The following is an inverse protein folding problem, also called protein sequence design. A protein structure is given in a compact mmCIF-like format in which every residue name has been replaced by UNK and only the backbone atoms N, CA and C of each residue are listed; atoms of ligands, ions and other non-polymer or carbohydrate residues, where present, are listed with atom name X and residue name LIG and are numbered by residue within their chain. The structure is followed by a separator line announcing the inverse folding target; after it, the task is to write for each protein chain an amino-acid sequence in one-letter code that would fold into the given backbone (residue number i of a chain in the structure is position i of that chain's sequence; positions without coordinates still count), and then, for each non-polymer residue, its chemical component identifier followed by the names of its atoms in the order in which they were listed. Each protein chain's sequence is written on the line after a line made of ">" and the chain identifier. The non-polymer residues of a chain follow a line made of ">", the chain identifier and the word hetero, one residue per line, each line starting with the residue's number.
data_IF_710147656093
#
_entry.id   IF_710147656093
#
_cell.length_a   1.000
_cell.length_b   1.000
_cell.length_c   1.000
_cell.angle_alpha   90.00
_cell.angle_beta   90.00
_cell.angle_gamma   90.00
#
_symmetry.space_group_name_H-M   'P 1'
#
loop_
_entity.id
_entity.type
_entity.pdbx_description
1 polymer ?
#
# COMPACT_ATOMS: atom_id res chain seq x y z
N UNK A 1 -36.05 -7.43 21.47
CA UNK A 1 -35.93 -8.70 22.78
C UNK A 1 -35.94 -10.40 22.68
N UNK A 2 -34.34 -10.86 22.79
CA UNK A 2 -34.68 -12.15 22.58
C UNK A 2 -35.09 -13.04 23.90
N UNK A 3 -35.97 -13.23 23.66
CA UNK A 3 -36.05 -14.97 24.24
C UNK A 3 -34.89 -15.77 23.65
N UNK A 4 -34.54 -17.31 25.04
CA UNK A 4 -33.81 -18.03 24.07
C UNK A 4 -32.47 -17.68 24.91
N UNK A 5 -32.06 -17.14 26.27
CA UNK A 5 -30.62 -17.06 27.15
C UNK A 5 -30.75 -18.13 28.33
N UNK A 6 -32.15 -17.85 28.42
CA UNK A 6 -32.15 -18.34 30.07
C UNK A 6 -32.60 -19.61 30.31
N UNK A 7 -32.55 -20.94 29.79
CA UNK A 7 -32.63 -21.81 30.40
C UNK A 7 -31.88 -23.01 29.09
N UNK A 8 -31.94 -24.23 30.15
CA UNK A 8 -30.67 -25.07 29.23
C UNK A 8 -31.42 -26.02 28.78
N UNK A 9 -31.06 -26.12 27.34
CA UNK A 9 -32.02 -27.18 26.10
C UNK A 9 -32.22 -28.81 26.68
N UNK A 10 -33.14 -29.10 26.50
CA UNK A 10 -33.38 -30.17 27.56
C UNK A 10 -32.62 -31.45 26.82
N UNK A 11 -31.75 -31.90 25.81
CA UNK A 11 -30.85 -32.51 25.19
C UNK A 11 -29.99 -32.24 26.09
N UNK A 12 -29.32 -31.35 26.73
CA UNK A 12 -28.10 -31.31 27.26
C UNK A 12 -28.59 -31.26 28.82
N UNK A 13 -29.63 -30.84 29.30
CA UNK A 13 -30.02 -31.35 31.10
C UNK A 13 -29.75 -33.22 30.75
N UNK A 14 -30.47 -33.44 29.83
CA UNK A 14 -30.41 -35.16 29.92
C UNK A 14 -29.11 -35.66 29.60
N UNK A 15 -28.12 -35.14 29.11
CA UNK A 15 -26.93 -35.38 28.80
C UNK A 15 -26.29 -35.93 29.90
N UNK A 16 -26.24 -34.23 30.40
CA UNK A 16 -25.28 -33.90 31.86
C UNK A 16 -26.09 -34.68 33.03
N UNK A 17 -27.23 -35.10 33.53
CA UNK A 17 -27.31 -35.54 34.31
C UNK A 17 -26.94 -37.24 34.35
N UNK A 18 -26.33 -37.51 33.23
CA UNK A 18 -26.02 -38.94 33.17
C UNK A 18 -24.88 -38.75 33.01
N UNK A 19 -24.40 -37.98 32.67
CA UNK A 19 -22.36 -37.75 33.02
C UNK A 19 -22.44 -37.83 34.66
N UNK A 20 -23.24 -36.47 35.13
CA UNK A 20 -22.61 -36.44 36.74
C UNK A 20 -22.98 -37.97 37.21
N UNK A 21 -23.64 -39.14 36.79
CA UNK A 21 -23.36 -40.11 37.59
C UNK A 21 -22.39 -40.70 37.53
N UNK A 22 -21.57 -40.87 36.75
CA UNK A 22 -20.04 -40.94 36.44
C UNK A 22 -18.79 -40.45 36.63
N UNK A 23 -19.22 -39.13 36.53
CA UNK A 23 -18.15 -37.86 36.27
C UNK A 23 -18.45 -36.78 37.34
N UNK A 24 -16.99 -36.03 38.00
CA UNK A 24 -17.65 -35.64 38.83
C UNK A 24 -16.86 -34.03 38.12
N UNK A 25 -17.57 -32.96 37.84
CA UNK A 25 -17.37 -31.85 37.07
C UNK A 25 -16.39 -30.95 37.98
N UNK A 26 -15.31 -30.39 37.35
CA UNK A 26 -14.37 -29.45 37.70
C UNK A 26 -15.02 -27.98 36.56
N UNK A 27 -15.38 -27.12 37.73
CA UNK A 27 -15.87 -25.69 36.95
C UNK A 27 -15.09 -25.05 37.06
N UNK A 28 -14.55 -24.20 35.67
CA UNK A 28 -13.43 -23.42 35.70
C UNK A 28 -13.66 -22.30 34.66
N UNK A 29 -13.46 -21.04 34.93
CA UNK A 29 -13.61 -20.15 34.76
C UNK A 29 -15.13 -18.78 34.56
N UNK A 30 -14.94 -18.00 33.67
CA UNK A 30 -16.47 -16.73 34.13
C UNK A 30 -17.88 -17.63 33.54
N UNK A 31 -17.92 -18.52 32.71
CA UNK A 31 -18.80 -19.64 32.17
C UNK A 31 -19.14 -20.04 33.06
N UNK A 32 -18.83 -20.56 34.30
CA UNK A 32 -19.61 -21.75 34.80
C UNK A 32 -20.72 -20.98 35.78
N UNK A 33 -20.78 -19.47 35.75
CA UNK A 33 -22.26 -18.65 37.08
C UNK A 33 -23.18 -18.57 35.79
N UNK A 34 -23.33 -19.07 34.32
CA UNK A 34 -24.37 -18.94 33.62
C UNK A 34 -25.16 -19.34 34.22
N UNK A 35 -26.39 -18.52 33.78
CA UNK A 35 -27.80 -18.45 34.65
C UNK A 35 -28.54 -20.05 34.24
N UNK A 36 -27.99 -20.36 33.05
CA UNK A 36 -29.16 -21.93 32.78
C UNK A 36 -28.54 -22.71 33.49
N UNK A 37 -27.02 -23.07 33.17
CA UNK A 37 -26.04 -24.10 34.11
C UNK A 37 -26.59 -23.89 35.45
N UNK A 38 -26.21 -23.22 35.88
CA UNK A 38 -27.01 -22.65 37.61
C UNK A 38 -27.93 -23.36 37.95
N UNK A 39 -28.96 -23.08 37.16
CA UNK A 39 -30.36 -23.69 37.62
C UNK A 39 -30.62 -25.04 37.40
N UNK A 40 -29.74 -25.70 36.14
CA UNK A 40 -29.68 -27.01 36.71
C UNK A 40 -29.28 -27.77 37.54
N UNK A 41 -28.17 -27.38 37.67
CA UNK A 41 -26.90 -27.96 39.22
C UNK A 41 -27.78 -27.49 40.10
N UNK A 42 -29.03 -26.58 40.64
CA UNK A 42 -29.54 -26.40 41.22
C UNK A 42 -31.08 -27.52 41.92
N UNK A 43 -30.99 -27.68 40.41
CA UNK A 43 -32.37 -28.71 40.39
C UNK A 43 -31.88 -29.86 40.83
N UNK A 44 -30.70 -30.56 40.03
CA UNK A 44 -29.95 -31.77 40.23
C UNK A 44 -29.89 -32.38 41.43
N UNK A 45 -30.46 -33.18 41.97
CA UNK A 45 -30.24 -34.23 43.24
C UNK A 45 -28.93 -34.16 43.83
N UNK A 46 -28.18 -35.36 43.31
CA UNK A 46 -26.72 -35.12 43.53
C UNK A 46 -25.73 -35.43 42.01
N UNK A 47 -24.50 -35.38 42.41
CA UNK A 47 -23.48 -35.32 41.73
C UNK A 47 -22.65 -36.52 42.05
N UNK A 48 -22.17 -37.40 41.42
CA UNK A 48 -21.41 -38.90 42.02
C UNK A 48 -20.00 -38.17 41.94
N UNK A 49 -19.25 -37.96 43.33
CA UNK A 49 -17.68 -37.36 43.75
C UNK A 49 -18.10 -36.39 43.87
N UNK A 50 -19.31 -35.50 43.68
CA UNK A 50 -19.49 -33.86 44.21
C UNK A 50 -18.82 -33.07 43.36
N UNK A 51 -18.46 -31.99 43.40
CA UNK A 51 -18.09 -30.68 42.40
C UNK A 51 -17.24 -29.88 42.76
N UNK A 52 -16.13 -29.70 41.64
CA UNK A 52 -14.91 -29.03 41.92
C UNK A 52 -14.66 -27.47 41.43
N UNK A 53 -15.49 -26.45 42.39
CA UNK A 53 -14.97 -24.84 41.78
C UNK A 53 -14.22 -24.01 42.07
N UNK A 54 -13.77 -24.18 40.62
CA UNK A 54 -12.09 -23.37 40.63
C UNK A 54 -12.32 -21.82 40.54
N UNK A 55 -11.83 -20.91 41.69
CA UNK A 55 -12.07 -19.10 41.29
C UNK A 55 -10.90 -18.96 41.47
N UNK A 56 -10.25 -17.48 40.84
CA UNK A 56 -8.84 -16.94 41.23
C UNK A 56 -9.05 -16.19 42.10
N UNK A 57 -8.00 -16.32 43.13
CA UNK A 57 -8.10 -15.28 44.60
C UNK A 57 -8.01 -14.24 44.05
N UNK A 58 -7.84 -13.93 43.20
CA UNK A 58 -7.36 -12.13 42.37
C UNK A 58 -8.60 -11.42 42.49
N UNK A 59 -9.97 -12.52 41.80
CA UNK A 59 -10.91 -12.24 41.74
C UNK A 59 -12.06 -11.87 42.96
N UNK A 60 -11.92 -12.27 43.99
CA UNK A 60 -12.26 -12.81 45.50
C UNK A 60 -13.22 -13.77 45.67
N UNK A 61 -13.82 -14.29 46.60
CA UNK A 61 -14.64 -15.26 47.06
C UNK A 61 -15.57 -15.28 46.09
N UNK A 62 -16.01 -16.66 45.37
CA UNK A 62 -17.44 -17.14 44.63
C UNK A 62 -18.79 -16.58 45.57
N UNK A 63 -19.72 -16.11 44.94
CA UNK A 63 -20.53 -15.18 45.52
C UNK A 63 -21.54 -16.67 46.24
N UNK A 64 -22.64 -16.03 47.16
CA UNK A 64 -23.19 -16.77 48.02
C UNK A 64 -24.29 -17.86 47.26
N UNK A 65 -24.67 -17.69 46.39
CA UNK A 65 -25.26 -18.86 45.80
C UNK A 65 -24.49 -20.04 44.49
N UNK A 66 -22.39 -19.82 44.36
CA UNK A 66 -22.22 -20.70 44.24
C UNK A 66 -21.86 -21.40 45.14
N UNK A 67 -21.81 -20.70 46.34
CA UNK A 67 -21.13 -21.34 47.80
C UNK A 67 -22.50 -22.62 47.79
N UNK A 68 -23.70 -22.11 48.17
CA UNK A 68 -24.45 -23.03 48.38
C UNK A 68 -25.19 -24.22 47.37
N UNK A 69 -24.85 -24.01 46.15
CA UNK A 69 -24.43 -24.97 45.12
C UNK A 69 -23.51 -26.02 45.34
N UNK A 70 -22.45 -25.62 45.65
CA UNK A 70 -21.10 -26.67 45.86
C UNK A 70 -20.97 -27.43 47.31
N UNK A 71 -22.21 -26.61 48.46
CA UNK A 71 -22.61 -27.12 49.85
C UNK A 71 -23.64 -28.19 49.65
N UNK A 72 -24.38 -28.30 48.67
CA UNK A 72 -25.73 -28.91 48.27
C UNK A 72 -24.84 -30.28 47.64
N UNK A 73 -24.25 -30.22 46.42
CA UNK A 73 -23.14 -31.23 46.11
C UNK A 73 -22.02 -31.82 46.64
N UNK A 74 -21.67 -31.44 47.96
CA UNK A 74 -20.62 -31.99 48.77
C UNK A 74 -19.08 -31.61 47.49
N UNK A 75 -18.83 -30.10 47.41
CA UNK A 75 -18.15 -29.92 46.53
C UNK A 75 -16.76 -29.26 47.26
N UNK A 76 -16.11 -28.99 46.43
CA UNK A 76 -14.97 -27.91 47.09
C UNK A 76 -14.53 -26.59 46.02
N UNK A 77 -14.35 -25.56 46.95
CA UNK A 77 -13.75 -24.34 46.21
C UNK A 77 -12.39 -24.93 46.35
N UNK A 78 -11.97 -23.98 45.03
CA UNK A 78 -10.63 -24.37 44.57
C UNK A 78 -9.92 -23.52 44.26
N UNK A 79 -9.04 -22.75 44.53
CA UNK A 79 -8.46 -21.11 44.38
C UNK A 79 -7.49 -21.65 43.49
N UNK A 80 -7.23 -20.79 42.22
CA UNK A 80 -6.60 -21.06 41.30
C UNK A 80 -5.79 -19.54 40.55
N UNK A 81 -4.43 -20.15 40.38
CA UNK A 81 -4.01 -18.50 40.23
C UNK A 81 -4.57 -17.78 38.74
N UNK A 82 -4.63 -18.93 37.55
CA UNK A 82 -5.48 -18.62 36.62
C UNK A 82 -5.96 -19.84 35.59
N UNK A 83 -6.46 -19.66 34.50
CA UNK A 83 -7.09 -20.68 33.74
C UNK A 83 -5.64 -21.68 33.10
N UNK A 84 -4.96 -20.93 32.27
CA UNK A 84 -3.71 -21.58 31.75
C UNK A 84 -2.96 -22.15 33.18
N UNK A 85 -2.56 -21.63 33.86
CA UNK A 85 -1.86 -21.93 34.82
C UNK A 85 -2.19 -23.45 35.18
N UNK A 86 -3.89 -23.42 35.70
CA UNK A 86 -4.34 -24.75 36.26
C UNK A 86 -4.56 -25.98 35.32
N UNK A 87 -4.46 -25.65 33.54
CA UNK A 87 -4.56 -26.31 32.95
C UNK A 87 -3.26 -26.60 32.51
N UNK A 88 -1.83 -25.75 33.17
CA UNK A 88 -0.49 -26.59 32.77
C UNK A 88 -0.37 -27.52 34.19
N UNK A 89 -1.12 -27.57 35.29
CA UNK A 89 -0.46 -27.96 36.27
C UNK A 89 -1.40 -29.21 36.07
N UNK A 90 -2.48 -29.42 36.06
CA UNK A 90 -3.33 -30.60 35.37
C UNK A 90 -2.26 -31.56 34.20
N UNK A 91 -2.34 -30.85 33.11
CA UNK A 91 -1.24 -31.30 32.02
C UNK A 91 -0.42 -32.03 32.90
N UNK A 92 0.98 -31.51 33.92
CA UNK A 92 1.56 -31.71 34.33
C UNK A 92 1.89 -33.31 35.42
N UNK A 93 0.70 -33.51 35.55
CA UNK A 93 0.02 -34.27 36.56
C UNK A 93 -0.56 -35.72 35.56
N UNK A 94 -0.83 -35.49 34.56
CA UNK A 94 -1.81 -36.65 33.90
C UNK A 94 -0.93 -36.75 31.77
N UNK A 95 0.21 -36.04 32.41
CA UNK A 95 0.83 -37.06 31.42
C UNK A 95 0.73 -36.45 29.90
N UNK A 96 -0.24 -35.19 29.57
CA UNK A 96 -1.03 -35.30 28.09
C UNK A 96 0.20 -34.66 27.00
N UNK A 97 1.08 -34.37 27.58
CA UNK A 97 2.10 -34.10 26.60
C UNK A 97 1.60 -32.77 26.01
N UNK A 98 2.64 -32.08 25.39
CA UNK A 98 2.78 -30.73 24.62
C UNK A 98 2.74 -30.65 23.20
N UNK A 99 1.01 -30.43 23.06
CA UNK A 99 0.21 -30.58 21.82
C UNK A 99 0.82 -29.59 20.65
N UNK A 100 2.05 -29.36 20.74
CA UNK A 100 3.14 -28.38 20.22
C UNK A 100 2.68 -28.40 18.22
N UNK A 101 2.82 -29.87 17.65
CA UNK A 101 2.73 -29.99 16.43
C UNK A 101 1.40 -29.97 16.33
N UNK A 102 0.39 -30.37 16.69
CA UNK A 102 -1.16 -30.36 16.62
C UNK A 102 -1.61 -29.42 16.39
N UNK A 103 -1.22 -28.09 17.26
CA UNK A 103 -1.65 -26.97 17.41
C UNK A 103 -1.38 -26.02 16.39
N UNK A 104 0.08 -26.26 15.80
CA UNK A 104 0.30 -25.67 14.95
C UNK A 104 -0.03 -26.32 13.60
N UNK A 105 0.10 -27.12 13.55
CA UNK A 105 -1.11 -27.75 11.99
C UNK A 105 -2.41 -27.42 12.40
N UNK A 106 -2.92 -27.41 13.06
CA UNK A 106 -4.54 -26.91 13.21
C UNK A 106 -4.38 -25.17 13.33
N UNK A 107 -3.16 -24.62 13.78
CA UNK A 107 -3.29 -22.59 13.59
C UNK A 107 -3.19 -22.60 11.83
N UNK A 108 -2.28 -23.37 11.39
CA UNK A 108 -1.71 -23.01 9.92
C UNK A 108 -3.15 -23.80 9.27
N UNK A 109 -3.65 -24.40 9.53
CA UNK A 109 -4.90 -25.36 8.74
C UNK A 109 -6.52 -23.63 8.69
N UNK A 110 -6.51 -23.28 9.94
CA UNK A 110 -7.03 -22.14 9.84
C UNK A 110 -6.30 -21.02 9.47
N UNK A 111 -5.12 -20.57 9.59
CA UNK A 111 -4.40 -19.38 8.55
C UNK A 111 -4.57 -19.95 7.17
N UNK A 112 -4.85 -20.93 6.53
CA UNK A 112 -5.04 -21.23 4.99
C UNK A 112 -6.17 -20.99 4.46
N UNK A 113 -7.53 -21.55 5.73
CA UNK A 113 -9.17 -21.36 5.67
C UNK A 113 -8.79 -19.71 5.26
N UNK A 114 -8.73 -18.93 6.37
CA UNK A 114 -9.04 -17.59 6.53
C UNK A 114 -8.64 -16.87 4.98
N UNK A 115 -7.17 -17.27 4.74
CA UNK A 115 -6.45 -16.54 3.48
C UNK A 115 -7.66 -16.61 2.53
N UNK A 116 -8.03 -18.10 2.13
CA UNK A 116 -8.79 -18.79 1.34
C UNK A 116 -10.43 -17.91 1.12
N UNK A 117 -10.97 -17.67 2.49
CA UNK A 117 -12.02 -16.88 2.52
C UNK A 117 -11.69 -15.36 2.18
N UNK A 118 -10.62 -14.55 2.76
CA UNK A 118 -10.30 -13.61 2.13
C UNK A 118 -10.37 -13.35 0.31
N UNK A 119 -9.44 -14.30 0.20
CA UNK A 119 -9.42 -14.13 -1.77
C UNK A 119 -10.74 -15.02 -2.12
N UNK A 120 -11.63 -15.36 -1.52
CA UNK A 120 -12.82 -15.65 -2.10
C UNK A 120 -13.52 -14.42 -1.96
N UNK A 121 -13.72 -13.02 -0.33
CA UNK A 121 -14.13 -12.14 -0.62
C UNK A 121 -13.58 -11.00 -1.67
N UNK A 122 -12.40 -10.92 -1.88
CA UNK A 122 -11.88 -9.95 -2.96
C UNK A 122 -12.20 -10.85 -4.21
N UNK A 123 -12.37 -11.89 -4.60
CA UNK A 123 -13.20 -12.29 -5.71
C UNK A 123 -14.69 -11.77 -5.48
N UNK A 124 -15.02 -11.91 -4.80
CA UNK A 124 -16.59 -11.27 -4.94
C UNK A 124 -16.88 -10.16 -5.06
N UNK A 125 -16.10 -9.38 -4.46
CA UNK A 125 -16.05 -7.70 -4.41
C UNK A 125 -15.71 -7.35 -5.63
N UNK A 126 -15.18 -8.33 -6.91
CA UNK A 126 -15.21 -7.79 -8.20
C UNK A 126 -16.32 -8.20 -9.20
N UNK A 127 -17.37 -8.77 -8.12
CA UNK A 127 -18.92 -8.63 -9.08
C UNK A 127 -19.64 -6.84 -8.53
N UNK A 128 -19.88 -6.15 -9.40
CA UNK A 128 -20.12 -4.82 -9.64
C UNK A 128 -21.47 -4.27 -9.14
N UNK A 129 -22.24 -5.33 -8.44
CA UNK A 129 -23.56 -5.33 -7.59
C UNK A 129 -23.63 -5.07 -6.63
N UNK A 130 -22.35 -5.44 -5.71
CA UNK A 130 -22.61 -4.32 -3.91
C UNK A 130 -21.69 -3.50 -4.26
N UNK A 131 -20.56 -3.02 -4.64
CA UNK A 131 -20.38 -1.70 -4.54
C UNK A 131 -21.93 -0.70 -4.76
N UNK A 132 -22.29 -0.60 -6.19
CA UNK A 132 -23.60 0.08 -6.46
C UNK A 132 -24.11 0.11 -5.17
N UNK A 133 -24.81 -0.64 -4.64
CA UNK A 133 -25.82 -0.80 -3.58
C UNK A 133 -25.18 -0.24 -2.49
N UNK A 134 -23.90 -0.25 -1.84
CA UNK A 134 -23.36 0.68 -1.03
C UNK A 134 -23.08 1.75 -1.07
N UNK A 135 -22.58 2.43 -2.56
CA UNK A 135 -22.59 3.44 -3.05
C UNK A 135 -24.06 4.42 -2.93
N UNK A 136 -25.31 4.02 -3.32
CA UNK A 136 -26.35 4.20 -3.58
C UNK A 136 -27.12 4.53 -1.60
N UNK A 137 -26.40 3.21 -0.89
CA UNK A 137 -27.07 3.83 0.19
C UNK A 137 -26.08 4.67 1.04
N UNK A 138 -25.03 4.92 0.94
CA UNK A 138 -24.06 5.95 1.38
C UNK A 138 -24.52 7.44 0.96
N UNK A 139 -24.98 7.27 -0.24
CA UNK A 139 -25.57 8.72 -1.41
C UNK A 139 -26.83 9.27 -0.69
N UNK A 140 -27.31 8.03 0.04
CA UNK A 140 -28.69 8.51 0.50
C UNK A 140 -28.57 8.57 2.30
N UNK A 141 -27.61 8.77 2.63
CA UNK A 141 -27.13 8.87 4.29
C UNK A 141 -25.77 8.29 4.11
N UNK A 142 -24.70 9.36 4.35
CA UNK A 142 -23.29 9.36 4.10
C UNK A 142 -22.99 9.69 5.94
N UNK A 143 -22.72 8.74 6.46
CA UNK A 143 -22.18 8.55 7.84
C UNK A 143 -20.97 8.53 8.45
N UNK A 144 -20.31 9.58 9.00
CA UNK A 144 -18.65 9.66 8.71
C UNK A 144 -17.89 9.91 7.93
N UNK A 145 -16.72 10.83 8.27
CA UNK A 145 -15.68 10.94 7.41
C UNK A 145 -15.70 10.33 5.85
N UNK A 146 -15.39 9.17 6.06
CA UNK A 146 -15.12 7.82 5.46
C UNK A 146 -15.83 7.58 4.12
N UNK A 147 -17.29 8.22 4.53
CA UNK A 147 -18.53 8.08 3.15
C UNK A 147 -18.12 9.31 2.35
N UNK A 148 -17.56 10.36 3.07
CA UNK A 148 -17.21 11.98 2.30
C UNK A 148 -16.40 11.46 1.09
N UNK A 149 -15.33 10.37 1.43
CA UNK A 149 -13.57 10.41 0.82
C UNK A 149 -14.60 9.26 -0.22
N UNK A 150 -15.07 8.58 -0.11
CA UNK A 150 -15.82 7.22 -1.27
C UNK A 150 -16.96 8.17 -1.90
N UNK A 151 -17.65 9.37 -1.63
CA UNK A 151 -18.41 10.01 -3.01
C UNK A 151 -17.71 11.08 -3.63
N UNK A 152 -16.08 11.52 -3.05
CA UNK A 152 -15.39 12.03 -3.70
C UNK A 152 -14.58 11.40 -4.34
N UNK A 153 -14.23 10.09 -3.79
CA UNK A 153 -13.33 8.83 -5.22
C UNK A 153 -14.78 9.02 -6.34
N UNK A 154 -16.09 8.84 -6.01
CA UNK A 154 -17.14 8.24 -6.69
C UNK A 154 -17.23 9.92 -8.59
N UNK A 155 -17.08 10.81 -7.38
CA UNK A 155 -17.12 12.09 -8.56
C UNK A 155 -16.17 12.18 -9.36
N UNK A 156 -16.94 12.16 -10.57
CA UNK A 156 -15.97 12.85 -11.80
C UNK A 156 -16.01 13.85 -12.16
N UNK A 157 -17.01 14.75 -11.64
CA UNK A 157 -16.50 16.37 -12.06
C UNK A 157 -16.05 16.69 -10.94
N UNK A 158 -14.95 17.55 -11.28
CA UNK A 158 -13.85 18.11 -10.43
C UNK A 158 -14.37 19.50 -9.51
N UNK A 159 -15.32 20.26 -9.64
CA UNK A 159 -15.88 21.13 -9.22
C UNK A 159 -16.91 20.76 -7.87
N UNK A 160 -17.61 19.42 -8.42
CA UNK A 160 -18.16 19.04 -7.16
C UNK A 160 -17.48 18.14 -6.35
N UNK A 161 -16.85 17.88 -6.76
CA UNK A 161 -15.72 16.83 -5.84
C UNK A 161 -15.27 17.98 -4.98
N UNK A 162 -14.39 18.95 -5.18
CA UNK A 162 -14.33 19.81 -4.63
C UNK A 162 -15.07 20.25 -3.05
N UNK A 163 -16.63 20.53 -3.73
CA UNK A 163 -17.20 21.07 -2.91
C UNK A 163 -17.66 19.78 -1.85
N UNK A 164 -17.97 18.57 -2.14
CA UNK A 164 -17.62 17.52 -1.55
C UNK A 164 -17.05 17.55 -0.67
N UNK A 165 -15.85 17.50 -0.21
CA UNK A 165 -14.95 18.20 0.69
C UNK A 165 -14.73 18.90 1.27
N UNK A 166 -15.15 20.04 0.85
CA UNK A 166 -15.62 21.39 2.30
C UNK A 166 -16.55 21.29 2.56
N UNK A 167 -17.66 20.36 1.81
CA UNK A 167 -18.90 20.06 2.77
C UNK A 167 -18.67 19.53 3.95
N UNK A 168 -17.90 17.82 3.55
CA UNK A 168 -17.35 17.19 4.30
C UNK A 168 -16.34 17.92 6.12
N UNK A 169 -15.54 18.69 5.67
CA UNK A 169 -14.58 19.49 6.55
C UNK A 169 -15.34 20.08 7.19
N UNK A 170 -16.60 20.76 6.79
CA UNK A 170 -17.69 21.55 7.84
C UNK A 170 -18.42 20.79 8.50
N UNK A 171 -18.96 19.49 7.64
CA UNK A 171 -19.56 18.18 8.90
C UNK A 171 -18.65 17.57 9.92
N UNK A 172 -17.64 17.51 9.57
CA UNK A 172 -16.50 16.63 10.29
C UNK A 172 -14.81 17.14 10.58
N UNK A 173 -15.30 18.70 11.03
CA UNK A 173 -13.73 19.51 11.40
C UNK A 173 -12.62 19.17 12.14
N UNK A 174 -13.00 17.77 12.90
CA UNK A 174 -11.87 17.16 13.77
C UNK A 174 -11.02 15.77 13.35
N UNK A 175 -11.72 15.75 11.43
CA UNK A 175 -11.31 14.57 10.94
C UNK A 175 -10.04 14.73 9.90
N UNK A 176 -8.71 14.55 10.86
CA UNK A 176 -7.46 14.77 10.20
C UNK A 176 -6.97 13.92 8.60
N UNK A 177 -7.82 12.55 8.73
CA UNK A 177 -7.69 12.31 6.94
C UNK A 177 -8.84 12.85 6.30
N UNK A 178 -10.04 13.83 6.46
CA UNK A 178 -10.59 14.27 5.23
C UNK A 178 -9.55 15.46 4.58
N UNK A 179 -9.06 16.63 6.07
CA UNK A 179 -8.20 17.17 5.65
C UNK A 179 -6.42 16.46 4.73
N UNK A 180 -6.23 15.90 5.03
CA UNK A 180 -5.16 14.63 4.26
C UNK A 180 -5.89 14.41 2.96
N UNK A 181 -6.88 13.80 2.48
CA UNK A 181 -7.41 13.76 1.27
C UNK A 181 -7.87 14.66 0.81
N UNK A 182 -7.81 15.76 1.05
CA UNK A 182 -8.80 17.24 0.33
C UNK A 182 -7.03 17.79 -0.18
N UNK A 183 -5.74 17.82 0.75
CA UNK A 183 -5.16 18.11 0.29
C UNK A 183 -3.87 17.38 -0.87
N UNK A 184 -4.29 16.05 -0.51
CA UNK A 184 -4.14 15.10 -1.85
C UNK A 184 -4.75 15.46 -3.35
N UNK A 185 -5.96 15.88 -3.34
CA UNK A 185 -6.90 15.89 -4.16
C UNK A 185 -6.77 17.54 -4.92
N UNK A 186 -6.33 18.62 -4.17
CA UNK A 186 -5.80 20.36 -4.40
C UNK A 186 -4.54 19.74 -5.07
N UNK A 187 -3.94 19.07 -4.50
CA UNK A 187 -2.26 18.99 -5.25
C UNK A 187 -2.48 18.01 -6.48
N UNK A 188 -3.08 16.95 -6.17
CA UNK A 188 -2.91 16.43 -7.76
C UNK A 188 -3.96 16.55 -8.47
N UNK A 189 -5.54 16.96 -8.72
CA UNK A 189 -5.78 17.59 -9.53
C UNK A 189 -6.04 18.73 -9.70
N UNK A 190 -6.15 19.72 -8.77
CA UNK A 190 -6.37 21.34 -8.90
C UNK A 190 -5.27 21.90 -9.17
N UNK A 191 -3.60 20.95 -8.74
CA UNK A 191 -2.69 22.10 -8.74
C UNK A 191 -2.86 23.04 -7.57
N UNK A 192 -3.44 23.25 -6.71
CA UNK A 192 -3.62 24.11 -5.85
C UNK A 192 -3.36 23.45 -4.75
N UNK A 193 -1.32 24.18 -4.85
CA UNK A 193 -0.56 24.00 -3.81
C UNK A 193 -0.67 24.43 -2.73
N UNK A 194 -0.92 25.44 -2.58
CA UNK A 194 -0.72 26.91 -1.37
C UNK A 194 -1.93 26.24 -0.72
N UNK A 195 -3.17 25.73 -0.98
CA UNK A 195 -4.50 25.25 -0.19
C UNK A 195 -4.15 23.82 0.12
N UNK A 196 -3.64 22.83 -0.88
CA UNK A 196 -3.11 21.56 -0.36
C UNK A 196 -2.43 21.89 0.77
N UNK A 197 -1.08 22.54 0.91
CA UNK A 197 -0.11 22.97 1.93
C UNK A 197 -0.89 23.21 2.99
N UNK A 198 -1.79 24.06 3.23
CA UNK A 198 -2.77 24.79 4.42
C UNK A 198 -3.44 23.90 4.83
N UNK A 199 -4.08 22.70 4.11
CA UNK A 199 -4.78 21.22 4.61
C UNK A 199 -3.73 20.30 5.31
N UNK A 200 -2.46 20.17 4.65
CA UNK A 200 -1.41 19.57 5.16
C UNK A 200 -1.31 19.67 6.74
N UNK A 201 -0.84 21.18 7.45
CA UNK A 201 -0.51 21.72 8.02
C UNK A 201 -1.86 21.53 9.10
N UNK A 202 -2.96 21.77 8.40
CA UNK A 202 -3.99 21.60 9.89
C UNK A 202 -4.58 19.92 10.28
N UNK A 203 -4.30 19.26 9.22
CA UNK A 203 -4.25 17.78 9.63
C UNK A 203 -2.89 17.45 10.74
N UNK A 204 -1.60 17.92 10.21
CA UNK A 204 -0.88 18.29 11.64
C UNK A 204 -0.97 18.67 12.86
N UNK A 205 -1.67 20.02 12.61
CA UNK A 205 -2.16 20.65 13.81
C UNK A 205 -3.55 19.79 15.08
N UNK A 206 -4.13 19.52 14.15
CA UNK A 206 -4.92 18.52 15.21
C UNK A 206 -4.60 17.03 15.51
N UNK A 207 -3.85 16.27 14.79
CA UNK A 207 -3.13 15.29 14.96
C UNK A 207 -1.82 15.62 14.68
N UNK A 208 -0.82 15.71 15.33
CA UNK A 208 1.07 15.55 15.39
C UNK A 208 1.58 14.49 15.12
N UNK A 209 0.77 13.42 15.70
CA UNK A 209 1.34 11.73 15.58
C UNK A 209 1.04 11.08 14.31
N UNK A 210 0.04 11.70 13.62
CA UNK A 210 -1.09 10.99 12.19
C UNK A 210 0.78 10.30 11.45
N UNK A 211 1.20 9.32 11.07
CA UNK A 211 1.96 9.22 10.66
C UNK A 211 1.73 8.84 8.81
N UNK A 212 0.58 9.12 8.30
CA UNK A 212 0.15 8.70 7.20
C UNK A 212 0.11 10.12 6.62
N UNK A 213 -0.63 11.13 7.34
CA UNK A 213 -0.49 12.28 6.96
C UNK A 213 0.67 12.98 6.99
N UNK A 214 1.71 13.01 7.88
CA UNK A 214 3.16 13.22 7.65
C UNK A 214 4.05 12.83 6.82
N UNK A 215 3.80 11.17 6.36
CA UNK A 215 4.77 10.66 5.54
C UNK A 215 3.76 11.71 3.79
N UNK A 216 2.66 11.68 3.58
CA UNK A 216 1.62 12.36 2.60
C UNK A 216 2.54 13.91 2.70
N UNK A 217 2.57 14.28 3.50
CA UNK A 217 2.97 15.48 3.58
C UNK A 217 4.86 15.87 3.01
N UNK A 218 5.36 14.91 3.69
CA UNK A 218 6.86 14.89 3.13
C UNK A 218 7.10 14.20 1.56
N UNK A 219 5.93 13.71 1.26
CA UNK A 219 6.06 13.42 0.10
C UNK A 219 5.68 14.48 -0.97
N UNK A 220 4.57 15.32 -0.72
CA UNK A 220 4.73 16.80 -1.27
C UNK A 220 5.53 17.85 -1.22
N UNK A 221 6.08 17.76 0.15
CA UNK A 221 7.34 18.87 -0.01
C UNK A 221 8.19 18.21 -0.53
N UNK A 222 8.62 17.02 -0.64
CA UNK A 222 9.85 15.98 -1.80
C UNK A 222 9.02 16.64 -3.38
N UNK A 223 8.18 16.15 -3.63
CA UNK A 223 7.54 16.01 -5.35
C UNK A 223 6.98 17.57 -5.47
N UNK A 224 6.39 18.06 -4.72
CA UNK A 224 6.15 19.34 -5.14
C UNK A 224 6.48 20.88 -4.89
N UNK A 225 6.98 21.05 -3.79
CA UNK A 225 7.56 22.13 -3.15
C UNK A 225 9.07 22.29 -3.83
N UNK A 226 9.70 20.96 -3.89
CA UNK A 226 11.31 20.70 -3.91
C UNK A 226 11.90 20.91 -2.43
N UNK A 227 11.35 21.45 -1.51
CA UNK A 227 11.72 21.22 -0.16
C UNK A 227 12.34 20.46 0.35
N UNK A 228 13.54 20.11 -0.09
CA UNK A 228 14.29 19.13 -0.10
C UNK A 228 14.53 18.70 1.97
N UNK A 229 14.91 19.47 2.36
CA UNK A 229 15.54 19.99 3.34
C UNK A 229 14.11 19.14 4.48
N UNK A 230 13.00 20.30 4.63
CA UNK A 230 12.01 19.87 5.06
C UNK A 230 11.60 18.55 5.18
N UNK A 231 11.41 17.87 3.86
CA UNK A 231 11.21 17.07 3.54
C UNK A 231 11.36 15.55 4.00
N UNK A 232 12.81 15.45 4.10
CA UNK A 232 13.93 15.34 5.34
C UNK A 232 13.09 15.09 6.51
N UNK A 233 13.31 15.84 7.04
CA UNK A 233 12.85 16.17 8.40
C UNK A 233 11.50 15.26 8.92
N UNK A 234 10.75 15.43 7.80
CA UNK A 234 8.93 14.62 8.05
C UNK A 234 9.69 13.20 7.42
N UNK A 235 10.17 12.71 6.79
CA UNK A 235 10.50 11.51 5.92
C UNK A 235 10.92 10.72 7.31
N UNK A 236 12.06 11.66 8.11
CA UNK A 236 12.51 10.91 9.69
C UNK A 236 11.67 10.70 10.60
N UNK A 237 10.35 11.72 11.19
CA UNK A 237 9.37 11.82 11.98
C UNK A 237 8.46 10.57 12.08
N UNK A 238 8.18 10.63 10.11
CA UNK A 238 6.83 9.31 9.90
C UNK A 238 7.87 7.78 10.42
N UNK A 239 8.80 7.65 10.30
CA UNK A 239 9.85 6.50 10.63
C UNK A 239 9.40 6.23 11.79
N UNK A 240 9.97 7.24 12.70
CA UNK A 240 9.94 7.53 14.24
C UNK A 240 8.28 7.29 14.92
N UNK A 241 7.60 7.86 14.20
CA UNK A 241 5.93 7.45 14.82
C UNK A 241 5.72 6.21 14.22
N UNK A 242 5.66 5.44 12.75
CA UNK A 242 5.49 4.12 12.44
C UNK A 242 6.60 3.44 11.56
N UNK A 243 7.80 2.89 13.13
CA UNK A 243 8.82 2.35 12.30
C UNK A 243 8.50 1.21 11.47
N UNK A 244 7.37 0.49 11.46
CA UNK A 244 7.21 -0.87 10.54
C UNK A 244 6.31 -0.78 9.64
N UNK A 245 6.25 0.74 9.05
CA UNK A 245 5.45 0.57 7.98
C UNK A 245 6.51 0.54 6.53
N UNK A 246 6.02 -0.29 5.70
CA UNK A 246 7.08 -0.78 4.60
C UNK A 246 7.35 1.04 3.20
N UNK A 247 5.76 0.95 3.13
CA UNK A 247 5.54 2.06 2.24
C UNK A 247 6.26 3.48 2.55
N UNK A 248 6.29 3.89 3.83
CA UNK A 248 7.23 5.17 4.33
C UNK A 248 8.54 4.81 4.56
N UNK A 249 9.00 3.74 4.89
CA UNK A 249 10.27 3.28 4.50
C UNK A 249 11.34 2.94 3.13
N UNK A 250 10.03 2.88 2.22
CA UNK A 250 10.39 2.55 0.44
C UNK A 250 10.21 4.04 -0.27
N UNK A 251 9.60 4.74 0.74
CA UNK A 251 9.32 6.53 -0.16
C UNK A 251 10.30 6.89 0.54
N UNK A 252 11.43 6.90 1.93
CA UNK A 252 12.12 7.37 2.16
C UNK A 252 13.81 7.16 1.68
N UNK A 253 13.93 5.54 1.18
CA UNK A 253 14.45 5.07 0.53
C UNK A 253 14.68 5.80 -0.75
N UNK A 254 13.48 5.80 -1.71
CA UNK A 254 13.98 6.37 -2.98
C UNK A 254 14.35 8.00 -2.59
N UNK A 255 13.63 8.82 -1.65
CA UNK A 255 14.20 10.09 -1.68
C UNK A 255 15.88 10.19 -1.79
N UNK A 256 16.49 9.49 -0.52
CA UNK A 256 17.73 9.74 -0.34
C UNK A 256 18.32 8.60 -1.14
N UNK A 257 17.97 7.99 -2.56
CA UNK A 257 18.63 7.41 -3.76
C UNK A 257 18.57 9.19 -4.79
N UNK A 258 17.28 9.70 -4.97
CA UNK A 258 17.29 10.11 -5.81
C UNK A 258 17.44 11.87 -5.76
N UNK A 259 17.39 12.55 -4.51
CA UNK A 259 17.52 13.69 -4.28
C UNK A 259 19.06 13.73 -3.63
N UNK A 260 19.13 12.73 -2.53
CA UNK A 260 20.63 13.25 -1.90
C UNK A 260 21.76 12.36 -2.22
N UNK A 261 21.60 11.15 -3.05
CA UNK A 261 22.20 10.37 -3.86
C UNK A 261 23.01 9.81 -2.93
N UNK A 262 22.23 9.58 -1.70
CA UNK A 262 23.01 8.58 -0.68
C UNK A 262 22.54 6.66 -0.68
N UNK A 263 23.15 6.55 -1.74
CA UNK A 263 22.98 4.98 -2.36
C UNK A 263 22.93 4.06 -1.11
N UNK A 264 23.77 4.20 -0.67
CA UNK A 264 24.30 2.88 0.57
C UNK A 264 23.42 3.03 1.74
N UNK A 265 22.71 4.32 1.86
CA UNK A 265 21.67 4.36 2.95
C UNK A 265 20.46 4.28 2.29
N UNK A 266 20.14 4.05 0.80
CA UNK A 266 18.81 4.07 0.30
C UNK A 266 19.32 2.56 -0.15
N UNK A 267 19.94 1.61 -0.11
CA UNK A 267 19.97 0.45 -0.13
C UNK A 267 19.51 -0.14 0.98
N UNK A 268 19.91 0.52 2.42
CA UNK A 268 19.62 -0.29 3.39
C UNK A 268 18.19 -0.07 3.87
N UNK A 269 17.63 1.19 3.33
CA UNK A 269 16.22 1.19 4.02
C UNK A 269 15.56 0.49 2.75
N UNK A 270 15.83 0.64 1.17
CA UNK A 270 14.99 -0.65 0.74
C UNK A 270 15.45 -2.17 0.97
N UNK A 271 16.12 -2.76 1.37
CA UNK A 271 16.27 -3.62 2.23
C UNK A 271 14.66 -3.80 3.15
N UNK A 272 15.24 -2.65 4.25
CA UNK A 272 14.25 -2.31 5.49
C UNK A 272 12.73 -2.73 5.05
N UNK A 273 12.65 -1.76 4.35
CA UNK A 273 11.16 -2.27 3.85
C UNK A 273 10.60 -3.61 3.01
N UNK A 274 11.71 -3.92 2.22
CA UNK A 274 11.27 -5.46 2.02
C UNK A 274 11.52 -6.42 3.09
N UNK A 275 12.12 -6.15 4.05
CA UNK A 275 11.90 -6.95 5.00
C UNK A 275 10.64 -6.65 6.01
N UNK A 276 9.80 -5.19 6.19
CA UNK A 276 8.87 -5.33 6.38
C UNK A 276 7.47 -5.87 5.98
N UNK A 277 7.62 -5.71 5.11
CA UNK A 277 6.70 -6.18 3.94
C UNK A 277 7.28 -6.80 1.90
N UNK A 278 7.59 -7.71 2.30
CA UNK A 278 8.29 -8.58 1.15
C UNK A 278 7.11 -8.49 -0.07
N UNK A 279 5.94 -8.38 0.41
CA UNK A 279 5.78 -8.68 -1.42
C UNK A 279 4.48 -7.03 -1.88
N UNK A 280 5.54 -5.96 -1.18
CA UNK A 280 4.87 -4.75 -1.60
C UNK A 280 5.80 -4.63 -3.18
N UNK A 281 4.59 -4.47 -3.92
CA UNK A 281 4.73 -3.96 -5.26
C UNK A 281 5.73 -3.28 -5.55
N UNK A 282 5.03 -1.68 -5.37
CA UNK A 282 5.75 -0.52 -5.37
C UNK A 282 7.35 -0.42 -4.43
N UNK A 283 7.16 -0.70 -4.07
CA UNK A 283 8.66 -1.15 -2.88
C UNK A 283 10.15 -1.77 -3.69
N UNK A 284 9.30 -3.04 -4.47
CA UNK A 284 10.20 -4.58 -5.01
C UNK A 284 10.53 -3.37 -6.46
N UNK A 285 9.35 -2.83 -7.09
CA UNK A 285 9.47 -1.95 -8.47
C UNK A 285 10.45 -1.07 -8.21
N UNK A 286 10.42 -0.01 -7.22
CA UNK A 286 11.65 1.31 -7.26
C UNK A 286 13.14 0.55 -6.68
N UNK A 287 13.02 -0.57 -6.11
CA UNK A 287 14.18 -1.50 -5.30
C UNK A 287 15.01 -1.49 -7.22
N UNK A 288 14.33 -2.49 -7.75
CA UNK A 288 14.66 -2.97 -9.33
C UNK A 288 15.38 -2.16 -10.06
N UNK A 289 14.48 -0.53 -10.26
CA UNK A 289 15.24 0.82 -10.66
C UNK A 289 16.21 1.06 -9.87
N UNK A 290 16.19 1.06 -8.85
CA UNK A 290 17.49 1.43 -8.23
C UNK A 290 18.53 0.46 -8.09
N UNK A 291 18.45 -0.51 -8.43
CA UNK A 291 19.68 -1.93 -8.62
C UNK A 291 19.66 -1.65 -9.90
N UNK A 292 19.05 -1.32 -11.35
CA UNK A 292 19.52 -1.03 -12.11
C UNK A 292 19.96 0.09 -13.00
N UNK A 293 19.32 1.04 -12.02
CA UNK A 293 20.21 2.31 -12.51
C UNK A 293 21.40 2.64 -11.70
N UNK A 294 21.46 2.53 -10.40
CA UNK A 294 22.01 3.37 -9.71
C UNK A 294 23.58 2.35 -9.46
N UNK A 295 23.29 0.95 -9.11
CA UNK A 295 23.82 0.12 -8.86
C UNK A 295 24.16 -1.29 -9.88
N UNK A 296 24.15 -0.72 -11.00
CA UNK A 296 24.09 -1.93 -12.23
C UNK A 296 23.88 -3.03 -11.73
N UNK A 297 23.45 -3.72 -11.06
CA UNK A 297 23.41 -5.03 -10.61
C UNK A 297 22.26 -5.46 -11.66
N UNK A 298 22.13 -5.43 -12.74
CA UNK A 298 20.91 -6.32 -13.99
C UNK A 298 19.92 -7.11 -13.63
N UNK A 299 20.99 -8.13 -13.03
CA UNK A 299 20.63 -9.56 -12.83
C UNK A 299 19.71 -9.24 -11.24
N UNK A 300 19.82 -8.73 -10.62
CA UNK A 300 18.90 -8.64 -9.64
C UNK A 300 17.67 -7.81 -9.70
N UNK A 301 17.88 -6.71 -10.21
CA UNK A 301 16.61 -5.66 -11.02
C UNK A 301 15.87 -6.58 -11.99
N UNK A 302 16.46 -7.45 -12.77
CA UNK A 302 14.94 -8.25 -13.20
C UNK A 302 14.60 -9.26 -12.22
N UNK A 303 15.13 -9.58 -11.52
CA UNK A 303 14.07 -10.75 -10.80
C UNK A 303 13.17 -10.14 -10.06
N UNK A 304 13.72 -9.09 -9.36
CA UNK A 304 12.76 -8.35 -8.72
C UNK A 304 11.43 -7.34 -9.76
N UNK A 305 12.07 -7.11 -10.67
CA UNK A 305 10.77 -6.51 -11.46
C UNK A 305 9.95 -8.07 -11.82
N UNK A 306 10.43 -9.15 -12.43
CA UNK A 306 9.41 -10.20 -12.87
C UNK A 306 8.70 -10.67 -11.69
N UNK A 307 9.37 -10.31 -9.78
CA UNK A 307 8.34 -10.63 -8.75
C UNK A 307 7.51 -9.70 -8.62
N UNK A 308 8.40 -8.38 -8.70
CA UNK A 308 6.55 -7.00 -8.88
C UNK A 308 5.59 -7.60 -10.10
N UNK A 309 5.99 -8.29 -11.07
CA UNK A 309 4.85 -8.64 -12.08
C UNK A 309 3.80 -10.11 -11.84
N UNK A 310 4.82 -11.18 -10.83
CA UNK A 310 4.60 -11.91 -10.43
C UNK A 310 2.95 -11.79 -9.53
N UNK A 311 3.46 -10.89 -8.22
CA UNK A 311 2.73 -10.21 -7.59
C UNK A 311 1.45 -9.33 -8.33
N UNK A 312 1.53 -8.37 -9.04
CA UNK A 312 0.93 -8.11 -10.22
C UNK A 312 0.82 -7.65 -11.07
N UNK A 313 1.03 -8.96 -11.86
CA UNK A 313 1.21 -8.89 -13.35
C UNK A 313 0.10 -7.52 -13.98
N UNK A 314 -0.79 -6.93 -13.62
CA UNK A 314 -1.22 -5.50 -14.45
C UNK A 314 -1.05 -4.29 -13.62
N UNK A 315 0.57 -4.43 -12.68
CA UNK A 315 1.24 -2.97 -12.60
C UNK A 315 1.92 -2.34 -13.84
N UNK A 316 0.95 -1.52 -13.86
CA UNK A 316 1.40 -0.35 -15.24
C UNK A 316 2.75 0.21 -14.75
N UNK A 317 3.20 0.84 -13.67
CA UNK A 317 4.04 1.57 -13.69
C UNK A 317 5.40 0.57 -13.51
N UNK A 318 5.19 -0.80 -13.17
CA UNK A 318 6.30 -1.72 -12.96
C UNK A 318 6.72 -2.23 -14.66
N UNK A 319 5.00 -2.87 -15.37
CA UNK A 319 5.51 -2.97 -16.56
C UNK A 319 6.13 -2.25 -17.62
N UNK A 320 6.09 -0.78 -17.15
CA UNK A 320 6.56 0.50 -18.43
C UNK A 320 7.89 0.52 -17.68
N UNK A 321 8.42 0.18 -16.93
CA UNK A 321 9.48 0.11 -16.13
C UNK A 321 10.89 -0.57 -16.49
N UNK A 322 9.93 -2.08 -16.26
CA UNK A 322 10.58 -3.60 -17.06
C UNK A 322 10.38 -3.21 -18.29
N UNK A 323 9.62 -2.54 -19.22
CA UNK A 323 9.74 -2.49 -20.67
C UNK A 323 10.78 -1.89 -20.63
N UNK A 324 11.52 -0.48 -20.13
CA UNK A 324 12.17 0.26 -20.06
C UNK A 324 13.84 -0.46 -20.03
N UNK A 325 14.06 -1.12 -19.10
CA UNK A 325 14.96 -2.25 -18.81
C UNK A 325 15.41 -3.06 -19.68
N UNK A 326 14.17 -4.00 -20.13
CA UNK A 326 14.40 -4.62 -21.39
C UNK A 326 15.48 -4.29 -22.33
N UNK A 327 14.70 -3.10 -23.07
CA UNK A 327 15.03 -1.81 -23.89
C UNK A 327 16.42 -1.50 -23.65
N UNK A 328 16.35 -0.95 -22.59
CA UNK A 328 17.85 -0.03 -22.43
C UNK A 328 18.73 -0.49 -22.08
N UNK A 329 18.47 -1.98 -21.69
CA UNK A 329 19.92 -2.27 -20.44
C UNK A 329 20.12 -3.49 -21.26
N UNK A 330 18.94 -4.52 -21.23
CA UNK A 330 19.23 -5.93 -22.09
C UNK A 330 19.25 -5.83 -23.58
N UNK A 331 18.66 -4.70 -24.08
CA UNK A 331 18.57 -4.91 -25.54
C UNK A 331 17.65 -5.87 -26.06
N UNK A 332 17.14 -6.36 -25.32
CA UNK A 332 15.74 -7.43 -25.62
C UNK A 332 14.43 -7.15 -26.32
N UNK A 333 14.49 -6.18 -27.29
CA UNK A 333 13.45 -5.63 -28.19
C UNK A 333 12.45 -6.23 -28.38
N UNK A 334 11.89 -7.31 -28.40
CA UNK A 334 11.20 -8.17 -28.77
C UNK A 334 9.91 -8.10 -27.40
N UNK A 335 10.83 -9.05 -26.42
CA UNK A 335 10.43 -8.39 -25.14
C UNK A 335 10.06 -7.41 -24.57
N UNK A 336 10.73 -6.32 -25.08
CA UNK A 336 10.46 -4.97 -24.50
C UNK A 336 9.06 -4.35 -25.29
N UNK A 337 8.84 -4.64 -26.35
CA UNK A 337 8.02 -4.32 -27.37
C UNK A 337 6.23 -4.56 -26.82
N UNK A 338 6.63 -5.97 -26.23
CA UNK A 338 4.99 -6.89 -25.94
C UNK A 338 4.97 -6.05 -24.29
N UNK A 339 5.82 -5.53 -23.40
CA UNK A 339 5.53 -4.89 -22.31
C UNK A 339 4.80 -3.64 -22.75
N UNK A 340 5.68 -2.74 -23.67
CA UNK A 340 5.00 -1.65 -23.94
C UNK A 340 3.88 -1.46 -24.29
N UNK A 341 3.43 -2.76 -25.34
CA UNK A 341 2.16 -2.51 -26.29
C UNK A 341 0.99 -2.82 -24.65
N UNK A 342 1.72 -3.80 -23.83
CA UNK A 342 0.41 -4.12 -22.52
C UNK A 342 0.31 -2.84 -21.36
N UNK A 343 1.46 -1.87 -21.46
CA UNK A 343 1.13 -0.95 -20.72
C UNK A 343 0.13 0.17 -21.54
N UNK A 344 0.08 0.32 -22.84
CA UNK A 344 -0.68 1.14 -23.34
C UNK A 344 -1.96 0.61 -23.47
N UNK A 345 -2.54 -1.00 -23.67
CA UNK A 345 -3.60 -1.50 -23.18
C UNK A 345 -4.22 -1.04 -21.75
N UNK A 346 -3.31 -1.42 -20.94
CA UNK A 346 -3.81 -0.94 -19.62
C UNK A 346 -4.03 0.85 -19.41
N UNK A 347 -3.52 1.50 -19.70
CA UNK A 347 -3.60 3.12 -19.55
C UNK A 347 -2.92 3.62 -21.60
N UNK A 348 -4.35 3.85 -21.61
CA UNK A 348 -4.00 4.07 -23.26
C UNK A 348 -3.87 5.43 -23.37
N UNK A 349 -4.03 6.42 -22.53
CA UNK A 349 -4.21 7.70 -22.49
C UNK A 349 -2.71 8.51 -21.45
N UNK A 350 -1.68 7.78 -21.25
CA UNK A 350 -0.61 7.62 -20.68
C UNK A 350 0.78 8.56 -21.57
N UNK A 351 0.88 9.77 -21.21
CA UNK A 351 1.87 10.23 -21.80
C UNK A 351 3.27 9.08 -22.38
N UNK A 352 3.31 9.10 -20.72
CA UNK A 352 5.16 8.31 -20.64
C UNK A 352 5.03 7.15 -21.44
N UNK A 353 4.09 6.10 -21.31
CA UNK A 353 4.11 5.50 -21.84
C UNK A 353 4.16 5.37 -23.56
N UNK A 354 3.08 6.28 -23.82
CA UNK A 354 3.19 6.69 -25.26
C UNK A 354 4.80 7.17 -25.89
N UNK A 355 5.37 8.03 -24.60
CA UNK A 355 6.82 8.55 -25.12
C UNK A 355 7.73 7.80 -24.90
N UNK A 356 7.84 7.11 -24.25
CA UNK A 356 8.98 5.50 -24.54
C UNK A 356 8.57 4.40 -25.48
N UNK A 357 7.36 3.93 -25.67
CA UNK A 357 7.20 3.50 -26.95
C UNK A 357 7.55 3.81 -28.50
N UNK A 358 7.39 5.33 -28.38
CA UNK A 358 7.71 6.15 -29.83
C UNK A 358 9.30 6.32 -29.71
N UNK A 359 10.29 6.39 -28.31
CA UNK A 359 11.42 5.79 -28.43
C UNK A 359 11.95 4.85 -28.85
N UNK A 360 11.15 3.69 -28.41
CA UNK A 360 11.63 2.27 -29.03
C UNK A 360 11.52 2.27 -30.68
N UNK A 361 10.32 2.87 -30.99
CA UNK A 361 10.49 2.85 -32.76
C UNK A 361 11.30 3.54 -33.38
N UNK A 362 12.10 5.10 -32.70
CA UNK A 362 12.87 5.45 -33.06
C UNK A 362 14.41 5.11 -33.18
N UNK A 363 14.71 4.45 -32.29
CA UNK A 363 16.47 3.72 -32.39
C UNK A 363 16.35 2.52 -33.08
N UNK A 364 15.05 2.08 -33.26
CA UNK A 364 15.19 1.02 -34.75
C UNK A 364 15.14 2.05 -36.07
N UNK A 365 15.11 3.02 -35.99
CA UNK A 365 15.11 3.82 -37.02
C UNK A 365 13.61 3.74 -38.23
N UNK A 366 12.62 3.16 -37.32
CA UNK A 366 11.27 3.47 -37.71
C UNK A 366 11.11 4.71 -37.17
N UNK A 367 11.00 5.61 -38.27
CA UNK A 367 10.32 7.14 -38.00
C UNK A 367 8.78 7.09 -38.29
N UNK A 368 8.44 6.47 -39.08
CA UNK A 368 7.00 6.81 -39.14
C UNK A 368 6.27 6.40 -37.96
N UNK A 369 6.47 5.01 -37.27
CA UNK A 369 5.60 4.91 -36.32
C UNK A 369 6.38 5.74 -34.83
N UNK A 370 7.45 6.07 -34.70
CA UNK A 370 8.09 6.85 -34.02
C UNK A 370 7.46 8.41 -33.59
N UNK A 371 7.04 8.80 -35.18
CA UNK A 371 6.33 10.12 -35.15
C UNK A 371 4.72 9.94 -35.13
N UNK A 372 3.99 8.79 -34.98
CA UNK A 372 2.83 8.14 -34.82
C UNK A 372 2.61 8.23 -33.15
N UNK A 373 3.03 8.17 -32.26
CA UNK A 373 3.20 8.25 -30.84
C UNK A 373 3.75 9.32 -30.13
N UNK A 374 4.66 9.85 -31.03
CA UNK A 374 5.25 11.28 -30.21
C UNK A 374 3.72 12.52 -30.58
N UNK A 375 3.31 12.16 -31.74
CA UNK A 375 2.28 13.02 -31.84
C UNK A 375 1.16 12.52 -31.02
N UNK A 376 0.73 11.04 -30.68
CA UNK A 376 -0.22 10.68 -29.70
C UNK A 376 0.30 11.69 -28.15
N UNK A 377 1.32 11.27 -28.26
CA UNK A 377 1.66 12.00 -26.64
C UNK A 377 1.71 13.18 -26.61
N UNK A 378 1.95 13.88 -27.49
CA UNK A 378 1.65 15.02 -27.40
C UNK A 378 -0.06 15.98 -27.54
N UNK A 379 -1.42 14.91 -27.75
CA UNK A 379 -2.45 15.11 -27.40
C UNK A 379 -2.78 14.90 -26.55
N UNK A 380 -2.12 14.19 -25.62
CA UNK A 380 -2.73 14.66 -24.08
C UNK A 380 -2.20 15.52 -23.23
N UNK A 381 -2.65 16.03 -21.88
CA UNK A 381 -2.42 17.53 -21.18
C UNK A 381 -1.20 16.89 -19.97
N UNK A 382 0.16 17.25 -21.06
CA UNK A 382 1.27 16.94 -20.42
C UNK A 382 1.86 18.38 -19.44
N UNK A 383 2.05 17.85 -18.23
CA UNK A 383 2.46 18.97 -16.75
C UNK A 383 3.66 18.77 -16.75
N UNK A 384 4.04 17.24 -16.91
CA UNK A 384 5.60 17.20 -16.35
C UNK A 384 6.54 17.60 -17.91
N UNK A 385 7.48 18.86 -17.55
CA UNK A 385 8.31 19.45 -17.81
C UNK A 385 9.58 18.30 -18.41
N UNK A 386 9.71 16.99 -17.84
CA UNK A 386 10.69 16.67 -17.94
C UNK A 386 10.38 15.94 -18.72
N UNK A 387 9.20 15.27 -18.98
CA UNK A 387 8.50 14.09 -20.21
C UNK A 387 8.83 15.07 -21.75
N UNK A 388 8.32 16.41 -21.07
CA UNK A 388 8.05 17.36 -22.13
C UNK A 388 9.53 17.36 -23.08
N UNK A 389 10.48 17.77 -22.08
CA UNK A 389 11.70 17.78 -22.68
C UNK A 389 12.39 16.54 -23.32
N UNK A 390 12.02 15.21 -23.25
CA UNK A 390 12.21 14.35 -23.99
C UNK A 390 11.53 13.96 -25.24
N UNK A 391 10.35 14.25 -24.70
CA UNK A 391 9.34 14.16 -26.35
C UNK A 391 10.14 15.37 -27.66
N UNK A 392 10.38 16.67 -26.87
CA UNK A 392 10.80 17.83 -27.57
C UNK A 392 12.40 17.07 -28.52
N UNK A 393 13.00 16.60 -27.67
CA UNK A 393 14.52 16.26 -27.84
C UNK A 393 14.26 14.78 -29.01
N UNK A 394 13.20 13.97 -28.63
CA UNK A 394 12.90 13.16 -29.95
C UNK A 394 12.53 13.95 -31.41
N UNK A 395 11.48 14.86 -31.63
CA UNK A 395 11.29 15.42 -32.56
C UNK A 395 12.90 16.33 -32.95
N UNK A 396 13.44 16.76 -32.04
CA UNK A 396 14.83 17.60 -32.56
C UNK A 396 15.34 16.47 -33.19
N UNK A 397 15.58 15.44 -32.77
CA UNK A 397 17.12 14.56 -33.04
C UNK A 397 16.70 13.71 -34.81
N UNK A 398 15.05 13.30 -34.75
CA UNK A 398 14.90 12.70 -35.56
C UNK A 398 14.16 13.35 -37.08
N UNK A 399 13.79 14.40 -36.74
CA UNK A 399 12.89 14.92 -37.47
C UNK A 399 13.22 16.48 -38.54
N UNK A 400 13.86 16.56 -39.57
CA UNK A 400 14.19 17.95 -39.81
C UNK A 400 12.88 18.73 -39.61
N UNK A 401 11.85 18.61 -40.27
CA UNK A 401 10.33 19.70 -39.88
C UNK A 401 10.38 20.17 -38.54
N UNK A 402 11.03 19.70 -37.28
CA UNK A 402 11.24 20.26 -36.16
C UNK A 402 12.25 20.62 -35.71
N UNK A 403 13.18 21.14 -36.42
CA UNK A 403 14.92 21.26 -36.18
C UNK A 403 14.65 22.68 -35.24
N UNK A 404 14.00 23.75 -36.48
CA UNK A 404 13.81 24.93 -35.60
C UNK A 404 13.08 25.38 -34.49
N UNK A 405 11.83 24.52 -34.14
CA UNK A 405 11.04 24.83 -33.02
C UNK A 405 11.12 23.75 -31.91
N UNK A 406 12.16 22.27 -32.37
CA UNK A 406 12.54 21.58 -31.57
C UNK A 406 13.45 22.17 -30.82
N UNK A 407 14.70 22.74 -31.25
CA UNK A 407 15.57 23.74 -30.41
C UNK A 407 14.96 25.05 -29.88
N UNK A 408 14.52 25.57 -30.01
CA UNK A 408 13.62 26.64 -29.42
C UNK A 408 13.06 25.91 -28.03
N UNK A 409 12.14 25.12 -28.17
CA UNK A 409 11.48 24.48 -26.93
C UNK A 409 12.53 23.53 -26.01
N UNK A 410 13.92 23.56 -26.39
CA UNK A 410 14.33 22.40 -25.56
C UNK A 410 14.93 23.62 -25.10
N UNK A 411 15.97 24.80 -25.06
CA UNK A 411 16.14 25.77 -24.67
C UNK A 411 15.19 26.31 -23.77
N UNK A 412 14.09 26.49 -23.85
CA UNK A 412 12.94 27.02 -23.63
C UNK A 412 13.29 26.30 -22.24
N UNK A 413 12.50 24.55 -21.97
CA UNK A 413 12.53 24.00 -21.03
C UNK A 413 13.71 23.75 -20.43
N UNK A 414 14.79 23.37 -20.39
CA UNK A 414 16.20 23.48 -19.78
C UNK A 414 16.10 24.48 -19.18
N UNK A 415 15.94 25.92 -19.86
CA UNK A 415 16.23 26.97 -18.57
C UNK A 415 15.04 27.13 -18.08
N UNK A 416 13.79 26.50 -17.80
CA UNK A 416 12.81 25.88 -17.13
C UNK A 416 13.19 25.41 -16.18
N UNK A 417 14.71 24.65 -16.48
CA UNK A 417 14.86 23.46 -15.08
C UNK A 417 14.40 22.13 -15.13
N UNK A 418 13.80 22.24 -16.89
CA UNK A 418 13.60 20.68 -16.85
C UNK A 418 14.64 19.53 -17.29
N UNK A 419 14.76 18.11 -16.48
CA UNK A 419 15.47 17.48 -16.62
C UNK A 419 15.06 15.95 -16.29
N UNK A 420 15.56 15.51 -17.06
CA UNK A 420 15.22 13.88 -17.31
C UNK A 420 16.21 13.05 -16.34
N UNK A 421 16.54 13.41 -15.25
CA UNK A 421 18.02 12.84 -14.38
C UNK A 421 17.68 11.12 -14.79
N UNK A 422 19.28 10.81 -15.41
CA UNK A 422 19.27 9.32 -15.69
C UNK A 422 18.42 8.55 -16.94
N UNK A 423 17.87 9.54 -17.64
CA UNK A 423 17.37 9.17 -19.01
C UNK A 423 18.17 8.75 -19.71
N UNK A 424 18.17 7.62 -20.81
CA UNK A 424 19.12 7.81 -21.36
C UNK A 424 18.59 7.92 -22.89
N UNK A 425 19.16 8.97 -23.42
CA UNK A 425 19.05 9.84 -24.88
C UNK A 425 19.94 9.55 -25.80
N UNK A 426 21.27 8.60 -25.61
CA UNK A 426 22.55 8.31 -26.13
C UNK A 426 22.03 7.23 -26.98
N UNK A 427 21.29 6.66 -27.33
CA UNK A 427 20.43 5.60 -28.26
C UNK A 427 19.95 6.65 -29.76
N UNK A 428 19.19 7.87 -29.10
CA UNK A 428 18.45 8.17 -30.44
C UNK A 428 20.03 9.02 -31.02
N UNK A 429 20.80 9.52 -29.87
CA UNK A 429 22.00 10.66 -30.59
C UNK A 429 22.74 9.69 -31.65
N UNK A 430 22.99 8.65 -31.51
CA UNK A 430 23.51 7.54 -32.13
C UNK A 430 22.60 7.17 -33.70
N UNK A 431 21.27 7.35 -33.51
CA UNK A 431 20.40 6.68 -34.44
C UNK A 431 20.60 8.25 -35.09
N UNK A 432 20.11 9.38 -34.72
CA UNK A 432 20.28 10.89 -35.31
C UNK A 432 21.69 10.82 -36.26
N UNK A 433 22.91 10.52 -35.53
CA UNK A 433 23.90 10.12 -36.19
C UNK A 433 23.94 9.61 -37.69
N UNK A 434 23.48 8.79 -37.55
CA UNK A 434 23.16 7.57 -38.58
C UNK A 434 22.64 8.28 -39.95
N UNK A 435 21.42 8.86 -39.33
CA UNK A 435 20.60 9.39 -40.15
C UNK A 435 20.70 10.88 -40.45
N UNK A 436 22.45 11.58 -40.11
CA UNK A 436 23.29 12.72 -40.64
C UNK A 436 22.68 13.78 -40.26
N UNK A 437 22.21 13.74 -38.87
CA UNK A 437 21.44 15.05 -38.19
C UNK A 437 22.51 16.40 -38.57
N UNK A 438 22.23 17.43 -38.79
CA UNK A 438 23.05 18.65 -39.02
C UNK A 438 23.78 18.98 -37.62
N UNK A 439 23.21 18.86 -36.30
CA UNK A 439 23.46 19.43 -35.58
C UNK A 439 24.22 18.54 -34.28
N UNK A 440 24.60 17.41 -34.84
CA UNK A 440 24.82 16.12 -33.65
C UNK A 440 25.26 16.54 -32.13
N UNK A 441 26.38 17.55 -32.61
CA UNK A 441 27.10 18.29 -31.46
C UNK A 441 25.91 19.07 -30.16
N UNK A 442 25.28 19.75 -30.58
CA UNK A 442 24.42 20.04 -29.74
C UNK A 442 23.29 19.68 -29.27
N UNK A 443 23.02 17.83 -29.80
CA UNK A 443 21.95 16.87 -28.96
C UNK A 443 22.93 16.25 -27.51
N UNK A 444 24.20 15.57 -28.28
CA UNK A 444 25.45 15.60 -26.82
C UNK A 444 24.93 16.95 -26.02
N UNK A 445 25.13 18.12 -26.28
CA UNK A 445 25.24 19.00 -25.30
C UNK A 445 23.96 19.10 -24.30
N UNK A 446 22.40 18.81 -25.00
CA UNK A 446 20.95 18.51 -24.32
C UNK A 446 21.39 17.23 -23.78
N UNK A 447 21.93 16.55 -24.18
CA UNK A 447 22.02 15.08 -23.12
C UNK A 447 22.57 15.50 -22.23
N UNK A 448 23.50 15.90 -21.92
CA UNK A 448 24.34 16.12 -20.64
C UNK A 448 23.62 16.90 -19.76
N UNK A 449 22.40 18.15 -20.67
CA UNK A 449 21.72 18.99 -19.15
C UNK A 449 20.43 18.33 -19.18
N UNK A 450 19.99 17.69 -19.76
CA UNK A 450 18.96 16.98 -19.55
C UNK A 450 19.33 15.67 -18.47
N UNK A 451 20.11 14.98 -18.73
CA UNK A 451 20.39 13.50 -18.28
C UNK A 451 21.35 13.37 -17.16
N UNK A 452 21.92 14.70 -17.40
CA UNK A 452 23.36 14.36 -16.57
C UNK A 452 23.58 16.03 -15.44
N UNK A 453 22.27 16.57 -15.78
CA UNK A 453 22.55 17.52 -14.52
C UNK A 453 23.63 19.31 -15.08
N UNK A 454 24.26 18.53 -16.25
CA UNK A 454 25.09 19.60 -16.76
C UNK A 454 24.50 21.28 -16.66
N UNK A 455 25.35 22.15 -16.21
CA UNK A 455 24.98 23.49 -16.47
C UNK A 455 24.29 23.85 -18.13
N UNK A 456 23.73 25.45 -17.84
CA UNK A 456 23.35 25.54 -19.27
C UNK A 456 24.65 26.08 -20.88
N UNK A 457 25.16 26.54 -19.78
CA UNK A 457 26.24 27.36 -20.49
C UNK A 457 27.31 26.83 -21.70
N UNK A 458 27.11 25.35 -21.58
CA UNK A 458 27.70 24.61 -22.70
C UNK A 458 27.08 24.31 -23.55
N UNK A 459 25.58 25.46 -24.04
CA UNK A 459 25.28 25.25 -25.34
C UNK A 459 25.94 26.50 -25.61
N UNK A 460 27.04 27.65 -25.45
CA UNK A 460 27.12 28.26 -25.79
C UNK A 460 28.66 28.46 -26.37
N UNK A 461 29.30 27.41 -25.55
CA UNK A 461 30.68 26.70 -25.65
C UNK A 461 30.92 25.67 -26.77
#
# INVERSE_FOLDING_TARGET
>A
QSKDTADLDDGWKKSLTNIFKFYTPIVIGYGGNDGSLMGFLEQLESIEGGIFWCYRESDGLPNERIKKLVIKHKGYLVPIEGFDEMMLQLNSKKNYGFLDEKIKKIAEQRAEKYKGQIENIQLREKSQETTVALEDTIKKQPRGWWAIELLARAEKDIEKKEKIYEGGIREFPESVQLYGNYAIFLSKVRKDYDKSEGYYKKALELDPNYANITGNYANFLHNVRKEYDKAEGYYKKVLELDPNHANHTGNYAGFLSKVRKDYDRAEGYYKKALELESNNVATIGNYAGFLSKVRKDYDKAEEYYKKALELESNNVATIGNYANFLHNVRKEYDRAEDYYKKALELDPDNANHTGNYAQFFLIKGDKENGKKYINKAFTFNIDDKDLLVELWFYRYAHFPEWYEEGYKRLLELVKNGARSIGWNLKPNIEQAKKDGHPHIDLLYKFDKIITEDAPIDILDK
#
